data_IF_454778910432
#
_entry.id   IF_454778910432
#
_cell.length_a   1.000
_cell.length_b   1.000
_cell.length_c   1.000
_cell.angle_alpha   90.00
_cell.angle_beta   90.00
_cell.angle_gamma   90.00
#
_symmetry.space_group_name_H-M   'P 1'
#
loop_
_entity.id
_entity.type
_entity.pdbx_description
1 polymer ?
#
# COMPACT_ATOMS: atom_id res chain seq x y z
N UNK A 1 23.68 -12.29 -8.13
CA UNK A 1 23.37 -13.08 -6.68
C UNK A 1 23.62 -12.50 -5.61
N UNK A 2 24.49 -11.45 -5.82
CA UNK A 2 24.57 -10.26 -4.25
C UNK A 2 23.20 -9.43 -4.29
N UNK A 3 22.14 -9.37 -5.40
CA UNK A 3 20.84 -8.61 -4.69
C UNK A 3 20.23 -8.84 -4.86
N UNK A 4 20.17 -10.31 -5.09
CA UNK A 4 18.86 -11.22 -4.78
C UNK A 4 19.09 -11.90 -3.10
N UNK A 5 20.60 -12.00 -2.55
CA UNK A 5 20.32 -12.26 -1.52
C UNK A 5 20.44 -11.18 -0.12
N UNK A 6 20.67 -9.87 -0.98
CA UNK A 6 19.92 -8.65 0.39
C UNK A 6 18.55 -8.40 -0.03
N UNK A 7 18.08 -8.81 -1.17
CA UNK A 7 16.39 -9.05 -1.16
C UNK A 7 15.66 -9.67 -0.33
N UNK A 8 16.56 -10.71 -0.05
CA UNK A 8 16.47 -11.63 0.87
C UNK A 8 16.22 -11.92 2.40
N UNK A 9 17.49 -10.82 2.86
CA UNK A 9 17.93 -10.04 4.08
C UNK A 9 17.64 -9.45 4.83
N UNK A 10 16.89 -8.30 4.24
CA UNK A 10 16.40 -7.24 4.23
C UNK A 10 14.96 -6.89 3.22
N UNK A 11 13.86 -7.92 3.62
CA UNK A 11 12.78 -7.61 2.42
C UNK A 11 11.80 -6.38 3.01
N UNK A 12 11.73 -5.74 4.18
CA UNK A 12 11.18 -4.91 4.35
C UNK A 12 11.75 -3.45 4.31
N UNK A 13 13.41 -3.12 4.24
CA UNK A 13 13.64 -2.14 3.29
C UNK A 13 13.95 -2.13 2.04
N UNK A 14 13.78 -3.33 1.61
CA UNK A 14 13.61 -3.50 -0.04
C UNK A 14 11.99 -3.06 -0.69
N UNK A 15 11.19 -3.52 0.08
CA UNK A 15 9.89 -3.16 -0.42
C UNK A 15 9.91 -1.57 -0.10
N UNK A 16 9.94 -1.16 0.85
CA UNK A 16 10.13 0.50 0.75
C UNK A 16 10.43 0.99 -0.23
N UNK A 17 11.91 1.21 -0.43
CA UNK A 17 12.83 1.52 -0.90
C UNK A 17 11.76 1.44 -2.37
N UNK A 18 11.47 0.17 -2.94
CA UNK A 18 10.51 0.32 -4.25
C UNK A 18 9.26 1.09 -3.93
N UNK A 19 8.73 1.23 -3.10
CA UNK A 19 7.61 2.03 -3.24
C UNK A 19 7.96 3.64 -3.11
N UNK A 20 8.98 4.00 -2.49
CA UNK A 20 9.16 5.32 -2.54
C UNK A 20 9.91 5.34 -4.06
N UNK A 21 10.79 4.78 -4.90
CA UNK A 21 11.08 4.45 -6.09
C UNK A 21 9.98 4.92 -6.74
N UNK A 22 9.06 3.84 -6.64
CA UNK A 22 7.71 3.64 -7.31
C UNK A 22 6.80 5.58 -7.16
N UNK A 23 6.71 5.85 -6.30
CA UNK A 23 6.28 7.43 -6.07
C UNK A 23 6.89 8.53 -6.83
N UNK A 24 8.34 8.16 -6.65
CA UNK A 24 9.16 9.39 -7.57
C UNK A 24 8.58 8.59 -8.76
N UNK A 25 8.63 7.93 -9.84
CA UNK A 25 8.40 7.34 -10.61
C UNK A 25 7.32 7.55 -11.33
N UNK A 26 6.30 7.90 -10.71
CA UNK A 26 4.96 7.89 -11.43
C UNK A 26 4.32 9.29 -12.29
N UNK A 27 5.00 10.59 -11.99
CA UNK A 27 5.41 11.33 -12.92
C UNK A 27 5.55 11.15 -14.30
N UNK A 28 6.16 10.48 -14.56
CA UNK A 28 7.28 10.24 -15.69
C UNK A 28 6.42 9.01 -16.47
N UNK A 29 5.57 8.64 -15.48
CA UNK A 29 4.65 7.61 -16.06
C UNK A 29 3.55 7.32 -16.74
N UNK A 30 2.91 8.64 -16.56
CA UNK A 30 1.89 8.83 -16.82
C UNK A 30 1.63 9.82 -18.09
N UNK A 31 2.23 10.48 -18.36
CA UNK A 31 2.02 10.66 -19.89
C UNK A 31 2.61 10.40 -21.02
N UNK A 32 2.95 9.21 -20.97
CA UNK A 32 3.53 8.01 -22.05
C UNK A 32 3.29 6.64 -22.47
N UNK A 33 3.09 6.41 -23.86
CA UNK A 33 2.85 4.93 -24.47
C UNK A 33 3.68 4.02 -23.49
N UNK A 34 4.80 4.03 -23.36
CA UNK A 34 6.15 3.70 -22.73
C UNK A 34 5.19 3.66 -21.04
N UNK A 35 5.52 4.79 -20.69
CA UNK A 35 4.18 4.54 -19.15
C UNK A 35 3.53 3.75 -18.60
N UNK A 36 2.51 3.23 -19.61
CA UNK A 36 1.59 2.46 -19.36
C UNK A 36 2.41 0.74 -19.18
N UNK A 37 3.36 0.39 -20.26
CA UNK A 37 4.58 -0.62 -19.69
C UNK A 37 5.39 -0.94 -18.67
N UNK A 38 5.72 0.39 -18.39
CA UNK A 38 6.19 0.65 -17.25
C UNK A 38 5.47 0.67 -15.68
N UNK A 39 4.43 0.96 -15.97
CA UNK A 39 3.66 0.82 -14.53
C UNK A 39 2.76 -0.50 -14.56
N UNK A 40 2.63 -1.26 -15.49
CA UNK A 40 2.48 -2.64 -15.46
C UNK A 40 3.57 -3.75 -14.67
N UNK A 41 5.41 -3.38 -15.48
CA UNK A 41 6.25 -3.91 -14.88
C UNK A 41 6.19 -3.13 -13.17
N UNK A 42 6.10 -2.37 -13.10
CA UNK A 42 6.14 -1.40 -11.50
C UNK A 42 5.09 -2.25 -10.93
N UNK A 43 4.03 -2.87 -11.62
CA UNK A 43 2.94 -3.33 -10.23
C UNK A 43 3.42 -4.36 -10.23
N UNK A 44 4.04 -5.42 -11.05
CA UNK A 44 4.11 -6.73 -10.73
C UNK A 44 5.65 -6.76 -9.93
N UNK A 45 6.16 -5.84 -9.76
CA UNK A 45 7.65 -5.83 -9.11
C UNK A 45 6.81 -5.17 -7.50
N UNK A 46 5.68 -4.93 -7.53
CA UNK A 46 6.01 -4.53 -6.16
C UNK A 46 4.90 -5.86 -5.70
N UNK A 47 4.02 -6.41 -6.57
CA UNK A 47 3.39 -7.44 -6.04
C UNK A 47 4.51 -8.48 -5.40
N UNK A 48 5.35 -8.94 -6.34
CA UNK A 48 6.39 -9.69 -6.23
C UNK A 48 7.15 -9.45 -5.22
N UNK A 49 7.24 -8.04 -4.37
CA UNK A 49 8.29 -8.03 -2.99
C UNK A 49 7.03 -7.81 -2.32
N UNK A 50 5.80 -7.60 -2.24
CA UNK A 50 5.01 -8.02 -1.18
C UNK A 50 4.53 -9.87 -0.84
N UNK A 51 4.70 -10.33 -1.68
CA UNK A 51 4.42 -11.93 -1.65
C UNK A 51 5.88 -12.29 -1.24
N UNK A 52 7.27 -11.53 -1.17
CA UNK A 52 8.45 -12.12 -0.68
C UNK A 52 8.44 -11.47 0.79
N UNK A 53 7.89 -9.99 1.38
CA UNK A 53 7.90 -9.22 2.73
C UNK A 53 6.96 -9.87 3.44
N UNK A 54 5.85 -11.20 2.94
CA UNK A 54 4.68 -11.68 3.42
C UNK A 54 5.07 -13.14 4.13
N UNK A 55 6.16 -13.73 2.82
CA UNK A 55 6.82 -15.14 3.73
C UNK A 55 7.62 -15.04 4.22
N UNK A 56 8.27 -14.04 4.47
CA UNK A 56 8.90 -13.82 5.87
C UNK A 56 8.49 -13.87 7.35
N UNK A 57 6.92 -13.43 7.01
CA UNK A 57 6.45 -13.56 8.00
C UNK A 57 5.52 -14.91 8.76
N UNK A 58 5.29 -15.02 10.12
CA UNK A 58 4.47 -16.39 10.12
C UNK A 58 3.11 -16.95 9.72
N UNK A 59 2.70 -15.98 8.87
CA UNK A 59 1.32 -15.91 8.85
C UNK A 59 1.16 -16.75 7.59
N UNK A 60 -0.52 -16.97 7.01
CA UNK A 60 -0.79 -18.22 6.63
C UNK A 60 -0.11 -17.87 4.84
N UNK A 61 1.17 -18.66 4.60
CA UNK A 61 1.78 -17.95 3.17
C UNK A 61 0.95 -18.82 1.67
N UNK A 62 0.20 -19.68 1.83
CA UNK A 62 -1.08 -20.36 0.78
C UNK A 62 -2.02 -19.02 0.75
N UNK A 63 -2.52 -18.13 1.91
CA UNK A 63 -3.63 -17.27 1.65
C UNK A 63 -2.98 -15.93 0.24
N UNK A 64 -1.70 -15.33 0.83
CA UNK A 64 -0.99 -14.67 0.07
C UNK A 64 -0.61 -15.33 -1.27
N UNK A 65 -0.90 -16.63 -1.64
CA UNK A 65 -0.64 -17.05 -3.20
C UNK A 65 -2.19 -17.20 -3.72
N UNK A 66 -3.20 -17.04 -2.83
CA UNK A 66 -4.41 -17.80 -3.39
C UNK A 66 -5.14 -16.29 -4.09
N UNK A 67 -4.76 -15.17 -3.41
CA UNK A 67 -5.13 -13.88 -3.52
C UNK A 67 -4.08 -13.31 -4.77
N UNK A 68 -2.98 -13.20 -4.20
CA UNK A 68 -1.97 -12.98 -5.41
C UNK A 68 -1.55 -13.36 -6.97
N UNK A 69 -2.35 -14.24 -6.43
CA UNK A 69 -2.57 -15.40 -8.54
C UNK A 69 -3.34 -14.76 -9.12
N UNK A 70 -4.88 -14.57 -8.62
CA UNK A 70 -6.03 -13.64 -9.35
C UNK A 70 -5.51 -11.90 -9.54
N UNK A 71 -4.84 -11.84 -8.48
CA UNK A 71 -4.43 -10.30 -8.85
C UNK A 71 -3.40 -10.19 -10.00
N UNK A 72 -2.51 -10.92 -10.27
CA UNK A 72 -1.26 -11.05 -10.71
C UNK A 72 -1.99 -11.33 -12.20
N UNK A 73 -2.84 -12.58 -12.39
CA UNK A 73 -3.30 -12.41 -13.81
C UNK A 73 -4.03 -11.38 -14.20
N UNK A 74 -4.94 -11.37 -13.46
CA UNK A 74 -5.53 -9.50 -13.82
C UNK A 74 -4.60 -8.54 -14.67
N UNK A 75 -3.76 -8.18 -13.92
CA UNK A 75 -2.58 -7.60 -14.09
C UNK A 75 -2.04 -7.81 -15.67
N UNK A 76 -1.83 -9.11 -15.93
CA UNK A 76 -1.46 -9.25 -17.32
C UNK A 76 -2.66 -8.77 -18.37
N UNK A 77 -3.66 -9.66 -17.84
CA UNK A 77 -4.93 -9.36 -18.84
C UNK A 77 -4.89 -7.76 -19.04
N UNK A 78 -4.57 -6.94 -18.47
CA UNK A 78 -4.83 -5.39 -18.23
C UNK A 78 -3.89 -4.74 -19.70
N UNK A 79 -2.78 -5.90 -19.70
CA UNK A 79 -1.60 -5.56 -21.19
C UNK A 79 -2.76 -5.52 -22.22
N UNK A 80 -3.44 -6.69 -22.28
CA UNK A 80 -3.98 -7.31 -23.54
C UNK A 80 -5.55 -6.67 -23.56
N UNK A 81 -5.96 -6.43 -22.88
CA UNK A 81 -7.44 -5.87 -22.81
C UNK A 81 -7.95 -5.09 -21.79
N UNK A 82 -7.96 -3.45 -22.32
CA UNK A 82 -8.24 -2.40 -21.50
C UNK A 82 -9.71 -2.65 -21.52
N UNK A 83 -10.31 -2.75 -20.17
CA UNK A 83 -11.45 -2.53 -20.05
C UNK A 83 -11.66 -2.00 -18.25
N UNK A 84 -12.80 -1.03 -18.15
CA UNK A 84 -13.14 -0.42 -16.90
C UNK A 84 -13.62 -1.44 -15.82
N UNK A 85 -13.77 -2.70 -16.16
CA UNK A 85 -14.22 -3.68 -15.29
C UNK A 85 -13.10 -4.62 -14.64
N UNK A 86 -12.43 -4.52 -15.55
CA UNK A 86 -11.20 -6.10 -15.23
C UNK A 86 -10.48 -5.00 -14.77
N UNK A 87 -10.10 -3.62 -14.76
CA UNK A 87 -9.53 -3.02 -13.70
C UNK A 87 -10.13 -2.77 -12.21
N UNK A 88 -11.29 -2.67 -12.10
CA UNK A 88 -11.61 -2.35 -10.34
C UNK A 88 -11.69 -3.90 -10.44
N UNK A 89 -11.68 -4.90 -11.42
CA UNK A 89 -11.47 -6.66 -10.14
C UNK A 89 -10.31 -6.60 -9.68
N UNK A 90 -9.13 -6.02 -10.71
CA UNK A 90 -7.95 -5.84 -10.62
C UNK A 90 -7.70 -5.22 -9.12
N UNK A 91 -7.74 -4.09 -8.67
CA UNK A 91 -7.94 -3.14 -7.46
C UNK A 91 -8.65 -3.65 -6.77
N UNK A 92 -9.31 -4.28 -7.20
CA UNK A 92 -10.21 -4.89 -5.80
C UNK A 92 -8.97 -6.15 -5.24
N UNK A 93 -8.67 -7.18 -6.33
CA UNK A 93 -7.99 -8.37 -5.12
C UNK A 93 -6.39 -7.92 -4.79
N UNK A 94 -5.79 -6.46 -5.97
CA UNK A 94 -4.72 -6.03 -4.92
C UNK A 94 -5.06 -5.09 -3.73
N UNK A 95 -6.14 -4.59 -3.56
CA UNK A 95 -6.19 -4.45 -1.84
C UNK A 95 -6.24 -4.76 -1.41
N UNK A 96 -7.20 -6.22 -1.51
CA UNK A 96 -7.11 -7.45 -0.07
C UNK A 96 -5.73 -8.18 -0.27
N UNK A 97 -4.63 -7.64 -0.85
CA UNK A 97 -3.35 -8.07 -0.95
C UNK A 97 -2.40 -7.69 -0.20
N UNK A 98 -2.58 -6.17 -0.44
CA UNK A 98 -2.06 -4.93 0.39
C UNK A 98 -2.63 -4.96 1.72
N UNK A 99 -3.95 -5.02 2.11
CA UNK A 99 -4.13 -4.94 3.47
C UNK A 99 -4.06 -6.20 4.20
N UNK A 100 -3.99 -7.62 3.34
CA UNK A 100 -3.43 -8.60 4.13
C UNK A 100 -1.99 -8.75 3.93
N UNK A 101 -1.23 -8.00 3.73
CA UNK A 101 0.15 -7.73 3.61
C UNK A 101 0.91 -6.83 4.89
N UNK A 102 -0.15 -5.57 4.78
CA UNK A 102 0.12 -4.67 6.14
C UNK A 102 -0.27 -5.33 7.28
N UNK A 103 -1.23 -6.24 7.66
CA UNK A 103 -2.12 -7.01 8.62
C UNK A 103 -0.94 -7.91 9.22
N UNK A 104 -0.67 -8.57 8.44
CA UNK A 104 0.85 -9.80 8.68
C UNK A 104 2.07 -9.37 9.29
N UNK A 105 2.52 -7.93 8.86
CA UNK A 105 3.41 -7.20 8.61
C UNK A 105 3.40 -6.46 9.94
N UNK A 106 1.79 -6.05 10.45
CA UNK A 106 2.01 -5.55 11.31
C UNK A 106 1.55 -6.24 12.52
N UNK A 107 1.32 -7.15 12.53
CA UNK A 107 1.26 -8.49 13.72
C UNK A 107 2.52 -9.31 13.73
N UNK A 108 3.35 -9.54 13.37
CA UNK A 108 4.74 -9.96 12.99
C UNK A 108 5.50 -8.85 13.65
N UNK A 109 5.60 -7.45 13.53
CA UNK A 109 6.14 -6.22 14.58
C UNK A 109 5.52 -6.01 15.63
N UNK A 110 4.13 -6.51 16.20
CA UNK A 110 3.53 -6.23 17.41
C UNK A 110 4.32 -7.43 18.86
N UNK A 111 4.50 -8.83 17.65
CA UNK A 111 5.10 -10.27 18.59
C UNK A 111 6.31 -10.16 18.57
N UNK A 112 6.95 -9.64 17.81
CA UNK A 112 8.39 -9.32 18.34
C UNK A 112 8.56 -8.25 19.65
N UNK A 113 9.56 -8.92 19.86
CA UNK A 113 10.29 -7.93 21.44
C UNK A 113 11.67 -7.07 21.30
N UNK A 114 11.98 -7.62 19.90
CA UNK A 114 13.27 -6.69 19.90
C UNK A 114 13.79 -5.96 18.59
N UNK A 115 13.46 -4.91 18.46
CA UNK A 115 13.82 -3.94 17.51
C UNK A 115 14.91 -4.13 16.78
N UNK A 116 14.52 -4.60 15.52
CA UNK A 116 15.39 -4.35 14.40
C UNK A 116 15.90 -3.28 13.84
N UNK A 117 17.32 -3.38 13.06
CA UNK A 117 16.75 -1.95 11.97
C UNK A 117 16.03 -2.55 10.96
N UNK A 118 15.97 -3.36 10.35
CA UNK A 118 14.76 -4.17 9.29
C UNK A 118 13.33 -3.43 10.01
N UNK A 119 12.77 -3.77 11.12
CA UNK A 119 11.93 -3.35 11.65
C UNK A 119 11.04 -2.22 11.72
N UNK A 120 12.50 -1.30 11.89
CA UNK A 120 12.17 0.65 11.75
C UNK A 120 11.91 0.32 10.41
N UNK A 121 12.16 0.07 9.26
CA UNK A 121 12.30 -0.18 7.90
C UNK A 121 10.61 -0.78 7.35
N UNK A 122 10.38 -1.75 8.21
CA UNK A 122 8.57 -2.12 8.20
C UNK A 122 7.59 -1.44 8.63
N UNK A 123 7.92 -0.75 9.43
CA UNK A 123 7.07 0.97 9.73
C UNK A 123 6.52 1.25 8.66
N UNK A 124 7.88 2.19 8.25
CA UNK A 124 7.43 2.54 6.76
C UNK A 124 6.98 1.99 5.44
N UNK A 125 7.16 0.73 5.91
CA UNK A 125 6.66 -0.43 4.53
C UNK A 125 5.21 -0.80 4.48
N UNK A 126 4.85 -0.98 5.73
CA UNK A 126 3.31 -0.98 6.24
C UNK A 126 2.58 0.20 6.05
N UNK A 127 2.74 1.56 5.99
CA UNK A 127 2.10 3.06 6.12
C UNK A 127 2.41 2.82 4.64
N UNK A 128 3.13 2.66 4.00
CA UNK A 128 2.49 2.62 2.23
C UNK A 128 2.11 1.38 2.17
N UNK A 129 2.13 0.40 2.36
CA UNK A 129 1.21 -0.41 2.01
C UNK A 129 -0.59 -0.60 2.55
N UNK A 130 -0.15 -0.30 3.44
CA UNK A 130 -2.16 0.64 3.70
C UNK A 130 -2.93 1.86 2.87
N UNK A 131 -1.29 2.98 2.52
CA UNK A 131 -1.59 3.79 1.35
C UNK A 131 -2.27 3.05 -0.30
N UNK A 132 -1.50 2.10 -0.61
CA UNK A 132 -1.88 1.55 -1.50
C UNK A 132 -2.91 0.75 -1.78
N UNK A 133 -3.47 -0.02 -0.69
CA UNK A 133 -4.20 -0.56 -0.52
C UNK A 133 -5.81 0.15 -0.20
N UNK A 134 -5.73 1.67 0.43
CA UNK A 134 -6.83 2.43 0.33
C UNK A 134 -6.82 3.14 -1.21
N UNK A 135 -5.55 3.42 -1.70
CA UNK A 135 -5.98 3.79 -3.11
C UNK A 135 -6.43 2.99 -4.44
N UNK A 136 -5.98 1.55 -3.83
CA UNK A 136 -7.25 0.69 -4.37
C UNK A 136 -8.50 0.29 -4.46
N UNK A 137 -8.70 0.21 -3.24
CA UNK A 137 -9.86 0.55 -2.68
C UNK A 137 -10.84 1.91 -2.99
N UNK A 138 -10.09 3.00 -3.69
CA UNK A 138 -10.75 4.16 -4.48
C UNK A 138 -11.15 3.51 -5.72
N UNK A 139 -10.11 3.32 -6.43
CA UNK A 139 -10.22 2.77 -7.66
C UNK A 139 -11.64 1.92 -7.85
N UNK A 140 -11.78 0.73 -6.76
CA UNK A 140 -13.21 0.34 -6.35
C UNK A 140 -14.04 1.06 -6.54
N UNK A 141 -14.12 1.65 -5.65
CA UNK A 141 -15.48 2.85 -5.20
C UNK A 141 -15.27 3.64 -6.61
N UNK A 142 -14.47 4.74 -7.30
CA UNK A 142 -15.40 5.38 -8.43
C UNK A 142 -15.31 4.30 -9.30
N UNK A 143 -15.39 3.23 -9.68
CA UNK A 143 -15.59 1.80 -10.51
C UNK A 143 -16.75 1.69 -10.43
N UNK A 144 -17.51 1.79 -8.84
CA UNK A 144 -18.83 1.09 -8.68
C UNK A 144 -19.83 2.28 -8.27
N UNK A 145 -19.61 3.30 -8.49
CA UNK A 145 -20.09 4.73 -8.15
C UNK A 145 -19.40 5.89 -8.56
N UNK A 146 -19.37 5.74 -9.62
CA UNK A 146 -18.81 7.01 -10.88
C UNK A 146 -18.78 8.53 -10.58
N UNK A 147 -18.40 9.48 -10.34
CA UNK A 147 -18.10 10.37 -9.69
C UNK A 147 -18.04 10.88 -8.28
N UNK A 148 -17.40 10.09 -7.74
CA UNK A 148 -17.69 9.46 -6.23
C UNK A 148 -16.08 10.51 -5.75
N UNK A 149 -15.02 10.87 -6.92
CA UNK A 149 -14.28 11.60 -6.42
C UNK A 149 -14.54 12.48 -7.45
N UNK A 150 -13.91 13.98 -6.85
CA UNK A 150 -13.95 15.23 -7.49
C UNK A 150 -12.42 15.73 -7.50
N UNK A 151 -11.69 16.51 -8.22
CA UNK A 151 -10.69 17.30 -8.08
C UNK A 151 -10.59 18.75 -8.14
N UNK A 152 -10.12 19.94 -7.99
CA UNK A 152 -10.06 21.14 -8.30
C UNK A 152 -10.21 21.46 -9.61
N UNK A 153 -9.00 20.88 -10.49
CA UNK A 153 -9.17 20.74 -11.76
C UNK A 153 -9.95 20.03 -12.43
N UNK A 154 -10.14 19.76 -13.91
CA UNK A 154 -11.47 19.14 -14.19
C UNK A 154 -12.20 18.28 -13.43
N UNK A 155 -13.45 18.67 -12.69
CA UNK A 155 -13.78 17.81 -11.35
C UNK A 155 -14.66 17.27 -11.63
N UNK A 156 -15.48 16.69 -13.67
CA UNK A 156 -16.33 15.29 -13.88
C UNK A 156 -15.42 14.80 -14.17
N UNK A 157 -14.20 14.57 -14.49
CA UNK A 157 -13.03 13.68 -15.29
C UNK A 157 -13.26 12.44 -14.11
N UNK A 158 -13.18 11.54 -14.57
CA UNK A 158 -12.63 10.21 -13.47
C UNK A 158 -10.94 10.65 -12.60
N UNK A 159 -11.04 9.71 -11.49
CA UNK A 159 -9.81 9.87 -10.98
C UNK A 159 -8.44 9.19 -11.73
N UNK A 160 -7.36 9.75 -11.74
CA UNK A 160 -6.30 8.91 -11.91
C UNK A 160 -5.68 8.21 -11.01
N UNK A 161 -4.46 6.83 -11.38
CA UNK A 161 -4.06 6.01 -10.18
C UNK A 161 -3.65 7.10 -9.35
N UNK A 162 -2.70 7.75 -9.94
CA UNK A 162 -1.84 8.83 -9.20
C UNK A 162 -2.50 9.74 -8.24
N UNK A 163 -3.53 10.34 -8.32
CA UNK A 163 -4.15 11.48 -8.52
C UNK A 163 -4.90 10.37 -6.66
N UNK A 164 -5.81 9.57 -6.89
CA UNK A 164 -6.20 8.23 -6.12
C UNK A 164 -5.27 8.09 -4.86
N UNK A 165 -4.00 7.83 -5.30
CA UNK A 165 -2.92 7.21 -4.20
C UNK A 165 -2.37 8.55 -3.14
N UNK A 166 -2.55 9.68 -4.37
CA UNK A 166 -2.06 11.07 -3.46
C UNK A 166 -3.46 11.07 -2.72
N UNK A 167 -4.63 10.94 -2.78
CA UNK A 167 -5.51 11.30 -1.55
C UNK A 167 -5.21 10.19 -0.16
N UNK A 168 -5.16 8.88 -0.89
CA UNK A 168 -4.44 8.06 0.05
C UNK A 168 -3.63 8.93 0.88
N UNK A 169 -2.29 8.79 0.36
CA UNK A 169 -1.24 9.35 1.02
C UNK A 169 -1.62 10.65 2.04
N UNK A 170 -2.36 11.63 1.63
CA UNK A 170 -2.98 12.74 2.18
C UNK A 170 -4.15 12.80 3.47
N UNK A 171 -4.54 11.89 3.42
CA UNK A 171 -5.47 11.52 4.34
C UNK A 171 -4.96 10.43 5.40
N UNK A 172 -4.16 9.21 4.98
CA UNK A 172 -3.40 8.40 6.05
C UNK A 172 -2.42 9.25 6.83
N UNK A 173 -1.99 9.84 5.78
CA UNK A 173 -0.56 10.93 6.88
C UNK A 173 -1.23 11.77 7.93
N UNK A 174 -2.54 11.92 7.69
CA UNK A 174 -3.38 13.27 8.16
C UNK A 174 -2.92 14.49 8.04
N UNK A 175 -2.28 15.02 7.00
CA UNK A 175 -2.09 15.96 6.26
C UNK A 175 -2.99 16.78 5.69
N UNK A 176 -4.08 16.35 5.04
CA UNK A 176 -4.95 17.01 4.34
C UNK A 176 -4.70 17.82 3.28
N UNK A 177 -3.58 17.53 2.55
CA UNK A 177 -3.09 18.87 1.48
C UNK A 177 -3.96 18.21 0.10
N UNK A 178 -4.44 17.15 -0.26
CA UNK A 178 -5.21 16.41 -1.16
C UNK A 178 -5.90 17.32 -1.63
N UNK A 179 -6.21 18.17 -3.34
CA UNK A 179 -7.19 17.99 -4.01
C UNK A 179 -7.81 17.88 -4.43
N UNK A 180 -8.15 16.64 -3.84
CA UNK A 180 -9.12 15.46 -4.13
C UNK A 180 -9.99 15.49 -3.02
N UNK A 181 -11.20 15.28 -3.29
CA UNK A 181 -12.28 15.44 -2.12
C UNK A 181 -13.44 14.09 -2.61
N UNK A 182 -13.88 13.16 -1.37
CA UNK A 182 -14.94 12.47 -1.64
C UNK A 182 -16.50 13.29 -1.86
N UNK A 183 -16.79 13.15 -2.38
CA UNK A 183 -18.46 13.82 -2.63
C UNK A 183 -19.79 13.11 -2.08
N UNK A 184 -19.82 11.49 -2.69
CA UNK A 184 -20.40 10.99 -2.59
C UNK A 184 -20.10 10.33 -1.09
N UNK A 185 -21.21 9.71 -0.27
CA UNK A 185 -21.65 8.86 0.99
C UNK A 185 -20.68 7.88 1.40
N UNK A 186 -20.92 7.08 0.30
CA UNK A 186 -19.79 6.05 0.13
C UNK A 186 -18.80 6.18 0.11
N UNK A 187 -18.03 6.66 -0.75
CA UNK A 187 -16.89 7.45 -0.93
C UNK A 187 -16.31 8.11 0.56
N UNK A 188 -17.26 9.21 1.35
CA UNK A 188 -16.93 9.63 2.42
C UNK A 188 -16.87 8.31 3.43
N UNK A 189 -17.21 7.42 3.58
CA UNK A 189 -17.46 6.80 4.89
C UNK A 189 -15.93 5.88 4.34
N UNK A 190 -15.80 5.35 3.10
CA UNK A 190 -14.32 4.80 2.89
C UNK A 190 -12.97 5.20 3.32
N UNK A 191 -13.25 7.12 2.93
CA UNK A 191 -12.28 7.67 3.62
C UNK A 191 -12.11 8.31 5.23
N UNK A 192 -13.22 8.09 5.63
CA UNK A 192 -13.48 8.22 7.31
C UNK A 192 -12.80 6.77 7.67
N UNK A 193 -12.75 5.83 7.27
CA UNK A 193 -12.38 4.34 7.66
C UNK A 193 -10.44 4.49 7.48
N UNK A 194 -10.22 4.96 6.55
CA UNK A 194 -9.00 5.35 6.43
C UNK A 194 -8.29 6.29 7.05
N UNK A 195 -8.60 7.44 7.24
CA UNK A 195 -8.12 8.13 8.69
C UNK A 195 -8.42 7.78 9.44
N UNK A 196 -9.11 6.66 9.93
CA UNK A 196 -8.96 5.82 11.50
C UNK A 196 -8.35 4.86 11.29
N UNK A 197 -7.62 4.58 10.55
CA UNK A 197 -6.79 3.30 10.19
C UNK A 197 -5.38 4.06 10.25
N UNK A 198 -5.05 5.26 9.76
CA UNK A 198 -3.73 5.81 9.57
C UNK A 198 -3.59 7.02 11.67
N UNK A 199 -4.81 7.19 11.89
CA UNK A 199 -4.72 7.20 13.24
C UNK A 199 -4.27 5.81 14.27
N UNK A 200 -4.85 5.21 14.28
CA UNK A 200 -4.57 4.07 14.71
C UNK A 200 -3.51 3.25 14.67
N UNK A 201 -2.63 3.23 13.58
CA UNK A 201 -1.92 3.13 12.99
C UNK A 201 -0.38 3.96 13.45
N UNK A 202 -0.31 4.85 13.47
CA UNK A 202 0.77 5.76 13.99
C UNK A 202 0.43 5.66 15.70
N UNK A 203 -0.46 5.82 16.19
CA UNK A 203 -0.52 5.73 17.86
C UNK A 203 0.04 4.25 18.15
N UNK A 204 -0.59 3.14 17.36
CA UNK A 204 0.08 1.60 18.03
C UNK A 204 1.71 1.89 17.64
N UNK A 205 2.34 2.59 16.47
CA UNK A 205 3.62 2.07 16.38
C UNK A 205 4.50 3.19 17.57
N UNK A 206 3.99 4.47 17.44
CA UNK A 206 4.29 5.20 18.74
C UNK A 206 4.23 4.34 19.99
N UNK A 207 3.33 4.04 20.41
CA UNK A 207 2.92 2.94 21.75
C UNK A 207 4.16 2.18 21.75
N UNK A 208 4.40 1.40 21.04
CA UNK A 208 5.43 -0.06 20.79
C UNK A 208 6.39 0.54 21.01
N UNK A 209 7.24 1.57 20.17
CA UNK A 209 8.29 2.27 20.13
C UNK A 209 8.93 3.00 21.36
N UNK A 210 8.13 3.43 22.12
CA UNK A 210 8.20 4.11 23.79
C UNK A 210 7.94 2.84 24.86
N UNK A 211 7.11 1.92 24.46
CA UNK A 211 7.11 0.63 25.57
C UNK A 211 8.35 0.16 25.83
N UNK A 212 8.86 -0.53 24.45
CA UNK A 212 9.92 -1.47 23.83
C UNK A 212 11.15 -0.30 24.96
N UNK A 213 11.57 1.19 24.67
CA UNK A 213 12.30 2.10 25.04
C UNK A 213 12.32 2.36 26.21
N UNK A 214 11.36 2.34 26.97
CA UNK A 214 10.72 2.51 28.78
C UNK A 214 11.42 0.92 29.36
N UNK A 215 11.00 -0.46 28.89
CA UNK A 215 11.72 -1.66 28.93
C UNK A 215 13.15 -1.75 29.17
N UNK A 216 13.58 -1.52 27.79
CA UNK A 216 15.55 -1.55 27.97
C UNK A 216 16.04 -0.62 29.20
N UNK A 217 15.51 0.41 28.94
CA UNK A 217 16.19 1.57 30.25
C UNK A 217 15.95 1.22 31.83
N UNK A 218 14.70 0.28 31.99
CA UNK A 218 14.12 -0.70 33.41
C UNK A 218 15.15 -1.74 33.57
N UNK A 219 15.80 -2.74 32.21
CA UNK A 219 16.38 -3.58 32.77
C UNK A 219 17.86 -3.09 32.62
N UNK A 220 18.10 -2.25 32.13
CA UNK A 220 19.66 -1.57 32.44
C UNK A 220 20.05 -0.89 33.64
N UNK A 221 18.67 -0.75 34.66
CA UNK A 221 18.89 -0.21 36.06
C UNK A 221 19.00 -1.27 37.01
N UNK A 222 18.88 -2.83 36.80
CA UNK A 222 19.21 -3.89 37.51
C UNK A 222 20.07 -4.84 36.94
#
# INVERSE_FOLDING_TARGET
MRVIRFVRDTPCATLLGAQILGVLLYPFLEDSVAGGALLAIFGFLVLGLVVIAVRATPMLSWVVLLVAAPATVLLVAQVFVSSPGLNAWSSGFEAVLYFYAAASMLAYMLADEVVTTDELFAIGAVFTLLAWAFAHTFVVVQALDPGSFIAAVAPNEPRSWTELLFLSFSTLSGTGLSDIVPVKDHARSVVMLEQLAGLFYIAMVVARLVGLSAGRIRRGLK
#
